data_IF_893190345328
#
_entry.id   IF_893190345328
#
_cell.length_a   1.000
_cell.length_b   1.000
_cell.length_c   1.000
_cell.angle_alpha   90.00
_cell.angle_beta   90.00
_cell.angle_gamma   90.00
#
_symmetry.space_group_name_H-M   'P 1'
#
loop_
_entity.id
_entity.type
_entity.pdbx_description
1 polymer ?
#
# COMPACT_ATOMS: atom_id res chain seq x y z
N UNK A 1 19.48 115.75 -36.04
CA UNK A 1 19.20 115.12 -37.00
C UNK A 1 19.95 113.62 -36.63
N UNK A 2 19.69 112.57 -36.99
CA UNK A 2 18.18 111.62 -37.28
C UNK A 2 17.64 110.87 -36.61
N UNK A 3 16.28 110.02 -36.53
CA UNK A 3 15.32 109.30 -35.91
C UNK A 3 15.65 107.83 -36.99
N UNK A 4 15.79 106.85 -36.18
CA UNK A 4 15.24 105.17 -36.71
C UNK A 4 15.44 104.67 -35.94
N UNK A 5 14.01 104.45 -35.29
CA UNK A 5 13.06 103.26 -35.90
C UNK A 5 13.60 101.83 -35.16
N UNK A 6 12.98 101.03 -34.74
CA UNK A 6 13.34 99.67 -34.06
C UNK A 6 12.37 98.86 -35.37
N UNK A 7 12.95 97.22 -35.75
CA UNK A 7 11.84 96.46 -35.93
C UNK A 7 12.00 95.76 -34.73
N UNK A 8 10.67 95.21 -33.83
CA UNK A 8 10.41 93.77 -33.31
C UNK A 8 10.91 92.59 -34.44
N UNK A 9 11.77 91.81 -33.48
CA UNK A 9 11.46 90.44 -33.68
C UNK A 9 10.85 89.27 -32.76
N UNK A 10 9.74 89.14 -32.69
CA UNK A 10 8.79 87.99 -32.12
C UNK A 10 9.98 86.89 -32.72
N UNK A 11 10.07 85.65 -31.57
CA UNK A 11 10.16 84.36 -31.38
C UNK A 11 10.44 83.55 -29.98
N UNK A 12 9.90 82.87 -29.62
CA UNK A 12 10.63 81.72 -29.02
C UNK A 12 11.01 82.17 -27.91
N UNK A 13 10.88 81.24 -26.55
CA UNK A 13 10.10 79.63 -26.43
C UNK A 13 9.61 79.65 -25.24
N UNK A 14 8.66 79.07 -24.95
CA UNK A 14 7.91 78.34 -23.63
C UNK A 14 8.17 77.37 -23.98
N UNK A 15 9.40 76.54 -23.72
CA UNK A 15 9.54 75.37 -24.09
C UNK A 15 10.58 74.24 -23.25
N UNK A 16 10.93 74.68 -21.78
CA UNK A 16 11.32 73.73 -20.84
C UNK A 16 10.35 73.23 -19.87
N UNK A 17 8.94 73.24 -19.77
CA UNK A 17 8.43 73.03 -18.77
C UNK A 17 7.24 72.04 -19.07
N UNK A 18 6.84 71.79 -20.49
CA UNK A 18 6.33 70.65 -20.87
C UNK A 18 7.13 69.73 -21.14
N UNK A 19 8.39 69.70 -21.48
CA UNK A 19 9.26 68.45 -21.73
C UNK A 19 9.54 67.53 -20.32
N UNK A 20 9.75 68.24 -19.25
CA UNK A 20 9.58 67.99 -17.58
C UNK A 20 8.77 67.01 -17.07
N UNK A 21 7.90 67.37 -17.42
CA UNK A 21 6.01 66.92 -17.35
C UNK A 21 5.68 65.63 -17.82
N UNK A 22 6.40 65.77 -19.26
CA UNK A 22 6.46 64.32 -20.24
C UNK A 22 7.72 63.18 -19.56
N UNK A 23 8.35 63.58 -19.28
CA UNK A 23 9.79 62.76 -18.67
C UNK A 23 9.43 62.02 -16.99
N UNK A 24 8.85 62.81 -16.34
CA UNK A 24 8.33 62.54 -14.95
C UNK A 24 7.45 61.29 -15.23
N UNK A 25 5.97 61.90 -16.13
CA UNK A 25 4.97 61.10 -16.47
C UNK A 25 5.77 59.47 -17.33
N UNK A 26 6.76 59.78 -18.38
CA UNK A 26 7.41 58.13 -18.67
C UNK A 26 8.32 58.09 -17.17
N UNK A 27 9.00 58.23 -16.68
CA UNK A 27 9.72 57.39 -15.70
C UNK A 27 8.55 56.84 -14.67
N UNK A 28 7.69 57.21 -14.43
CA UNK A 28 6.58 56.98 -13.07
C UNK A 28 5.74 55.50 -13.96
N UNK A 29 5.52 55.49 -15.37
CA UNK A 29 4.83 54.49 -16.07
C UNK A 29 5.80 53.25 -16.69
N UNK A 30 7.24 53.45 -16.81
CA UNK A 30 8.50 52.85 -16.32
C UNK A 30 8.38 52.17 -14.94
N UNK A 31 8.25 52.49 -13.88
CA UNK A 31 8.37 52.33 -12.67
C UNK A 31 7.12 51.01 -12.37
N UNK A 32 5.76 51.69 -12.73
CA UNK A 32 4.66 51.28 -12.74
C UNK A 32 5.08 50.09 -13.23
N UNK A 33 5.59 49.74 -14.92
CA UNK A 33 5.58 48.39 -15.24
C UNK A 33 6.48 47.53 -14.68
N UNK A 34 7.67 48.25 -14.32
CA UNK A 34 8.68 47.08 -14.03
C UNK A 34 8.06 46.26 -12.48
N UNK A 35 6.92 47.53 -11.62
CA UNK A 35 6.77 46.98 -10.34
C UNK A 35 5.20 45.34 -10.91
N UNK A 36 4.74 45.73 -12.07
CA UNK A 36 4.00 44.83 -12.14
C UNK A 36 4.63 43.45 -12.66
N UNK A 37 5.51 43.90 -13.22
CA UNK A 37 6.62 42.23 -13.85
C UNK A 37 7.00 42.08 -12.52
N UNK A 38 7.39 42.44 -11.74
CA UNK A 38 8.35 42.01 -10.45
C UNK A 38 6.93 41.08 -9.81
N UNK A 39 5.76 41.87 -9.88
CA UNK A 39 4.52 41.25 -9.11
C UNK A 39 4.34 40.06 -9.58
N UNK A 40 4.38 39.83 -11.32
CA UNK A 40 4.00 38.30 -12.13
C UNK A 40 5.21 37.77 -11.29
N UNK A 41 6.35 37.79 -11.60
CA UNK A 41 7.41 37.14 -11.15
C UNK A 41 7.51 36.45 -10.04
N UNK A 42 7.19 37.03 -8.87
CA UNK A 42 6.55 36.39 -7.36
C UNK A 42 5.62 35.31 -7.81
N UNK A 43 4.30 35.80 -8.15
CA UNK A 43 3.35 34.95 -8.75
C UNK A 43 3.51 33.68 -8.81
N UNK A 44 4.44 33.78 -10.03
CA UNK A 44 4.79 32.45 -11.36
C UNK A 44 5.46 31.53 -10.10
N UNK A 45 6.50 32.42 -9.20
CA UNK A 45 7.60 31.69 -8.42
C UNK A 45 6.77 30.84 -6.79
N UNK A 46 5.52 31.92 -6.60
CA UNK A 46 5.11 30.95 -5.75
C UNK A 46 4.14 30.15 -6.20
N UNK A 47 3.34 30.03 -7.43
CA UNK A 47 2.48 28.94 -7.76
C UNK A 47 3.62 27.88 -8.21
N UNK A 48 4.87 28.05 -8.94
CA UNK A 48 6.18 26.92 -9.11
C UNK A 48 6.13 26.46 -7.64
N UNK A 49 6.32 26.51 -6.63
CA UNK A 49 6.99 26.37 -5.27
C UNK A 49 5.09 25.61 -4.92
N UNK A 50 4.61 26.52 -4.99
CA UNK A 50 3.61 25.72 -4.10
C UNK A 50 2.87 23.92 -5.14
N UNK A 51 3.12 23.97 -6.20
CA UNK A 51 2.91 22.37 -7.21
C UNK A 51 4.13 21.64 -6.69
N UNK A 52 5.66 22.36 -6.13
CA UNK A 52 6.74 21.90 -6.06
C UNK A 52 6.88 20.89 -5.05
N UNK A 53 5.91 22.08 -4.03
CA UNK A 53 5.55 21.24 -2.64
C UNK A 53 4.61 19.85 -2.63
N UNK A 54 3.18 19.84 -3.57
CA UNK A 54 2.17 18.98 -3.55
C UNK A 54 2.86 18.15 -4.27
N UNK A 55 4.16 17.82 -5.11
CA UNK A 55 3.88 16.91 -5.87
C UNK A 55 5.17 15.86 -4.78
N UNK A 56 6.05 16.61 -3.85
CA UNK A 56 6.75 15.85 -2.61
C UNK A 56 5.60 15.50 -1.94
N UNK A 57 4.75 16.20 -1.34
CA UNK A 57 4.39 15.58 -0.36
C UNK A 57 3.23 14.27 -1.07
N UNK A 58 2.81 14.54 -2.05
CA UNK A 58 2.10 12.94 -3.38
C UNK A 58 3.20 11.90 -3.32
N UNK A 59 4.41 12.14 -3.66
CA UNK A 59 5.28 11.09 -3.56
C UNK A 59 6.19 10.58 -2.25
N UNK A 60 6.15 11.57 -1.45
CA UNK A 60 6.07 11.00 -0.03
C UNK A 60 4.80 10.10 0.51
N UNK A 61 3.92 10.33 0.54
CA UNK A 61 2.27 9.80 0.49
C UNK A 61 2.39 8.33 -0.23
N UNK A 62 2.50 8.41 -1.35
CA UNK A 62 2.64 7.46 -2.06
C UNK A 62 3.64 6.36 -1.89
N UNK A 63 4.69 6.79 -1.24
CA UNK A 63 6.02 6.02 -0.97
C UNK A 63 5.44 5.45 0.66
N UNK A 64 4.92 6.01 0.77
CA UNK A 64 4.21 5.53 2.35
C UNK A 64 3.50 4.13 2.01
N UNK A 65 2.35 4.56 1.44
CA UNK A 65 1.10 3.63 0.95
C UNK A 65 1.94 2.79 0.19
N UNK A 66 3.12 2.61 -0.56
CA UNK A 66 3.74 1.37 -0.85
C UNK A 66 4.24 0.59 -0.21
N UNK A 67 5.18 1.16 1.47
CA UNK A 67 5.27 0.36 1.69
C UNK A 67 4.55 -0.64 2.74
N UNK A 68 3.48 0.00 3.23
CA UNK A 68 2.28 -0.05 3.62
C UNK A 68 2.26 -1.58 2.99
N UNK A 69 1.36 -1.39 1.51
CA UNK A 69 1.52 -2.56 0.59
C UNK A 69 2.64 -3.82 0.92
N UNK A 70 3.46 -3.26 0.29
CA UNK A 70 4.10 -4.39 0.48
C UNK A 70 4.81 -5.27 1.92
N UNK A 71 4.47 -4.57 3.13
CA UNK A 71 4.50 -5.19 4.77
C UNK A 71 2.95 -5.76 4.87
N UNK A 72 1.92 -5.92 4.38
CA UNK A 72 1.00 -6.26 4.15
C UNK A 72 1.08 -7.59 3.36
N UNK A 73 1.63 -7.34 1.94
CA UNK A 73 2.15 -8.67 0.92
C UNK A 73 3.10 -9.53 1.96
N UNK A 74 3.95 -8.90 2.74
CA UNK A 74 4.85 -9.78 2.89
C UNK A 74 4.24 -10.87 4.07
N UNK A 75 3.45 -9.56 5.40
CA UNK A 75 2.65 -10.78 6.48
C UNK A 75 1.89 -11.62 5.56
N UNK A 76 0.69 -11.02 4.03
CA UNK A 76 0.15 -12.70 3.95
C UNK A 76 1.07 -13.29 3.28
N UNK A 77 1.78 -13.05 3.05
CA UNK A 77 3.00 -14.04 2.33
C UNK A 77 3.26 -15.41 4.04
N UNK A 78 3.53 -14.98 4.90
CA UNK A 78 3.91 -15.54 5.86
C UNK A 78 2.66 -15.99 6.79
N UNK A 79 1.07 -15.48 6.71
CA UNK A 79 0.18 -16.23 6.79
C UNK A 79 -0.34 -16.86 6.14
N UNK A 80 -0.01 -17.30 4.38
CA UNK A 80 0.16 -18.15 3.79
C UNK A 80 0.63 -19.48 3.76
N UNK A 81 2.50 -19.09 4.62
CA UNK A 81 3.13 -20.69 4.68
C UNK A 81 2.88 -20.84 5.91
N UNK A 82 2.10 -20.30 7.22
CA UNK A 82 2.05 -21.00 8.13
C UNK A 82 0.32 -21.95 8.14
N UNK A 83 -0.23 -21.49 6.93
CA UNK A 83 -1.35 -22.11 6.82
C UNK A 83 -1.59 -23.15 5.80
N UNK A 84 -0.69 -23.40 4.85
CA UNK A 84 0.02 -24.40 4.13
C UNK A 84 0.69 -25.86 5.19
N UNK A 85 1.78 -25.29 6.42
CA UNK A 85 2.59 -26.27 7.06
C UNK A 85 1.30 -26.99 8.08
N UNK A 86 0.43 -26.09 8.49
CA UNK A 86 -0.86 -26.48 9.45
C UNK A 86 -1.83 -27.75 8.88
N UNK A 87 -1.92 -27.05 6.91
CA UNK A 87 -3.07 -27.80 6.29
C UNK A 87 -1.87 -29.70 6.48
N UNK A 88 -0.91 -29.30 5.53
CA UNK A 88 0.24 -30.64 5.15
C UNK A 88 -0.03 -31.53 6.83
N UNK A 89 0.48 -30.44 8.17
CA UNK A 89 0.33 -31.72 9.10
C UNK A 89 -1.01 -31.99 9.14
N UNK A 90 -1.89 -31.20 9.02
CA UNK A 90 -3.32 -32.02 9.39
C UNK A 90 -3.65 -33.27 8.68
N UNK A 91 -3.08 -32.84 6.86
CA UNK A 91 -3.67 -34.09 6.51
C UNK A 91 -2.73 -35.58 6.59
N UNK A 92 -1.71 -35.31 6.89
CA UNK A 92 -0.52 -36.46 7.37
C UNK A 92 -1.42 -37.25 8.68
N UNK A 93 -1.66 -36.16 9.63
CA UNK A 93 -1.99 -36.59 10.64
C UNK A 93 -3.30 -37.42 10.41
N UNK A 94 -4.34 -37.13 9.95
CA UNK A 94 -5.40 -37.45 9.28
C UNK A 94 -5.36 -38.63 8.48
N UNK A 95 -4.57 -38.86 7.32
CA UNK A 95 -4.44 -39.89 6.98
C UNK A 95 -3.73 -41.28 7.99
N UNK A 96 -2.15 -40.65 8.52
CA UNK A 96 -2.18 -41.78 9.27
C UNK A 96 -2.69 -42.09 10.08
N UNK A 97 -4.12 -41.31 10.95
CA UNK A 97 -5.20 -41.98 11.74
C UNK A 97 -6.27 -42.88 11.52
N UNK A 98 -6.18 -42.74 9.66
CA UNK A 98 -6.93 -43.62 8.92
C UNK A 98 -6.39 -45.00 8.66
N UNK A 99 -5.08 -44.65 8.47
CA UNK A 99 -4.07 -46.27 8.44
C UNK A 99 -4.03 -46.88 9.82
N UNK A 100 -3.50 -46.30 10.20
CA UNK A 100 -3.93 -47.13 11.68
C UNK A 100 -4.93 -47.95 11.84
N UNK A 101 -5.95 -47.22 11.90
CA UNK A 101 -6.96 -47.90 12.29
C UNK A 101 -7.60 -48.74 11.21
N UNK A 102 -7.01 -49.45 10.20
CA UNK A 102 -6.54 -49.81 8.90
C UNK A 102 -5.99 -50.89 9.68
N UNK A 103 -5.14 -50.98 9.99
CA UNK A 103 -4.39 -51.71 10.05
C UNK A 103 -4.43 -52.55 11.18
N UNK A 104 -5.05 -51.99 12.20
CA UNK A 104 -5.57 -52.91 13.46
C UNK A 104 -7.15 -53.45 13.01
N UNK A 105 -7.70 -52.58 12.48
CA UNK A 105 -9.25 -53.54 11.94
C UNK A 105 -8.76 -55.27 11.20
N UNK A 106 -7.73 -54.84 10.52
CA UNK A 106 -6.91 -55.98 9.81
C UNK A 106 -6.08 -57.19 10.72
N UNK A 107 -5.63 -56.46 11.76
CA UNK A 107 -4.82 -57.69 12.32
C UNK A 107 -5.89 -58.23 13.18
N UNK A 108 -6.92 -57.20 13.44
CA UNK A 108 -8.35 -57.72 14.30
C UNK A 108 -8.79 -59.34 13.39
N UNK A 109 -9.33 -58.87 12.10
CA UNK A 109 -9.57 -59.81 11.44
C UNK A 109 -8.56 -61.35 10.57
N UNK A 110 -7.38 -60.83 10.94
CA UNK A 110 -6.52 -62.32 10.87
C UNK A 110 -6.85 -62.96 12.05
N UNK A 111 -6.65 -62.16 12.90
CA UNK A 111 -6.45 -63.05 14.61
C UNK A 111 -7.59 -63.77 14.75
N UNK A 112 -9.02 -63.55 13.96
CA UNK A 112 -10.07 -64.10 13.95
C UNK A 112 -10.20 -65.14 13.10
N UNK A 113 -9.88 -64.91 12.09
CA UNK A 113 -10.00 -65.74 10.95
C UNK A 113 -9.18 -66.78 11.24
N UNK A 114 -7.83 -66.98 12.00
CA UNK A 114 -7.07 -68.12 12.54
C UNK A 114 -8.01 -68.91 13.42
N UNK A 115 -8.72 -68.15 14.50
CA UNK A 115 -9.53 -68.77 15.06
C UNK A 115 -11.23 -69.08 14.46
N UNK A 116 -11.62 -69.34 13.39
CA UNK A 116 -12.56 -69.11 13.02
C UNK A 116 -14.06 -68.15 13.98
N UNK A 117 -13.71 -66.69 14.74
CA UNK A 117 -14.60 -66.91 15.79
C UNK A 117 -15.40 -65.47 14.63
N UNK A 118 -16.61 -66.05 14.17
CA UNK A 118 -17.78 -65.86 13.32
C UNK A 118 -17.47 -64.00 13.61
N UNK A 119 -18.04 -63.67 14.96
CA UNK A 119 -18.22 -62.90 15.76
C UNK A 119 -17.66 -61.32 15.38
N UNK A 120 -16.03 -61.95 15.94
CA UNK A 120 -15.21 -60.69 15.51
C UNK A 120 -14.67 -60.46 14.20
N UNK A 121 -14.94 -61.56 13.37
CA UNK A 121 -14.34 -61.56 11.75
C UNK A 121 -15.66 -60.27 11.41
N UNK A 122 -17.35 -60.57 11.81
CA UNK A 122 -18.27 -59.49 11.24
C UNK A 122 -17.89 -58.04 11.90
N UNK A 123 -17.29 -57.52 12.72
CA UNK A 123 -17.43 -56.32 13.78
C UNK A 123 -16.18 -56.19 13.14
N UNK A 124 -14.76 -56.87 12.72
CA UNK A 124 -13.50 -56.03 11.72
C UNK A 124 -14.10 -56.02 10.09
N UNK A 125 -14.44 -56.55 9.37
CA UNK A 125 -15.05 -56.66 8.00
C UNK A 125 -15.72 -54.68 8.19
N UNK A 126 -17.05 -54.95 9.78
CA UNK A 126 -17.90 -53.59 9.35
C UNK A 126 -16.58 -52.44 10.03
N UNK A 127 -16.09 -52.53 10.90
CA UNK A 127 -14.69 -51.31 11.05
C UNK A 127 -13.98 -51.04 9.60
N UNK A 128 -13.23 -52.07 8.78
CA UNK A 128 -13.03 -52.01 7.85
C UNK A 128 -13.62 -51.15 6.96
N UNK A 129 -14.81 -51.08 6.47
CA UNK A 129 -16.07 -50.64 5.62
C UNK A 129 -16.24 -49.46 6.32
N UNK A 130 -16.15 -48.82 7.90
CA UNK A 130 -16.39 -47.99 8.41
C UNK A 130 -15.18 -46.98 8.07
N UNK A 131 -14.06 -47.64 8.24
CA UNK A 131 -12.51 -46.45 7.57
C UNK A 131 -12.76 -46.37 6.44
N UNK A 132 -12.46 -47.04 5.85
CA UNK A 132 -12.86 -47.06 3.92
C UNK A 132 -14.32 -45.90 3.47
N UNK A 133 -14.71 -45.57 4.09
CA UNK A 133 -16.22 -45.23 3.96
C UNK A 133 -15.84 -43.81 4.56
N UNK A 134 -15.12 -43.60 5.45
CA UNK A 134 -14.70 -41.96 6.01
C UNK A 134 -13.90 -41.40 5.31
N UNK A 135 -14.34 -39.88 4.97
CA UNK A 135 -13.31 -39.23 4.14
C UNK A 135 -12.50 -38.52 5.28
N UNK A 136 -10.99 -38.73 5.73
CA UNK A 136 -10.02 -38.09 6.36
C UNK A 136 -9.83 -36.66 6.34
N UNK A 137 -10.57 -36.08 5.35
CA UNK A 137 -10.39 -34.79 4.91
C UNK A 137 -11.86 -33.73 4.83
N UNK A 138 -12.73 -34.52 5.49
CA UNK A 138 -14.40 -33.89 5.55
C UNK A 138 -14.11 -32.34 6.89
N UNK A 139 -12.97 -32.62 7.70
CA UNK A 139 -13.20 -31.48 8.30
C UNK A 139 -12.02 -30.55 8.65
N UNK A 140 -11.11 -30.57 7.53
CA UNK A 140 -10.22 -30.23 7.45
C UNK A 140 -9.67 -28.79 7.89
N UNK A 141 -10.67 -27.86 7.22
CA UNK A 141 -10.93 -26.54 7.23
C UNK A 141 -10.75 -26.21 8.97
N UNK A 142 -11.58 -26.71 9.37
CA UNK A 142 -11.98 -26.72 11.16
C UNK A 142 -10.47 -26.81 11.70
N UNK A 143 -9.96 -28.01 11.49
CA UNK A 143 -8.55 -28.83 12.09
C UNK A 143 -7.81 -28.21 11.33
N UNK A 144 -7.36 -27.49 10.56
CA UNK A 144 -6.79 -26.25 10.10
C UNK A 144 -6.68 -25.11 11.28
N UNK A 145 -7.18 -24.39 10.97
CA UNK A 145 -8.16 -23.13 11.65
C UNK A 145 -7.88 -23.41 13.15
N UNK A 146 -8.19 -24.74 14.07
CA UNK A 146 -7.48 -24.67 15.13
C UNK A 146 -6.08 -25.05 15.58
N UNK A 147 -5.31 -25.52 14.57
CA UNK A 147 -3.75 -25.21 14.66
C UNK A 147 -3.15 -24.48 15.13
N UNK A 148 -3.18 -23.48 13.60
CA UNK A 148 -3.27 -22.14 13.79
C UNK A 148 -3.17 -21.80 15.03
N UNK A 149 -4.31 -21.72 15.50
CA UNK A 149 -4.63 -21.33 17.39
C UNK A 149 -3.77 -21.24 17.80
N UNK A 150 -3.69 -22.75 17.96
CA UNK A 150 -2.86 -23.51 18.78
C UNK A 150 -1.56 -23.16 18.92
N UNK A 151 -0.40 -23.00 17.95
CA UNK A 151 0.74 -22.46 17.28
C UNK A 151 1.03 -20.96 17.64
N UNK A 152 -0.07 -20.17 17.63
CA UNK A 152 -0.19 -18.78 17.93
C UNK A 152 -0.22 -18.53 19.30
N UNK A 153 -0.24 -19.81 20.26
CA UNK A 153 0.01 -19.39 21.60
C UNK A 153 1.35 -19.48 22.66
N UNK A 154 2.16 -20.15 21.01
CA UNK A 154 3.53 -20.10 21.14
C UNK A 154 4.28 -19.34 21.13
N UNK A 155 4.32 -18.33 19.81
CA UNK A 155 4.66 -17.29 19.24
C UNK A 155 4.28 -15.73 20.16
N UNK A 156 4.84 -15.92 21.78
CA UNK A 156 4.23 -14.28 22.41
C UNK A 156 6.12 -13.78 21.53
N UNK A 157 6.99 -14.36 20.79
CA UNK A 157 8.42 -13.76 20.68
C UNK A 157 8.20 -13.01 19.63
N UNK A 158 7.10 -12.21 18.94
CA UNK A 158 6.91 -11.26 18.09
C UNK A 158 6.64 -10.05 18.87
N UNK A 159 7.34 -9.47 19.85
CA UNK A 159 7.30 -8.19 20.44
C UNK A 159 8.23 -7.54 19.44
N UNK A 160 7.33 -6.62 18.37
CA UNK A 160 7.73 -5.55 17.20
C UNK A 160 8.14 -4.37 18.46
N UNK A 161 10.12 -4.40 18.82
CA UNK A 161 10.34 -3.58 19.30
C UNK A 161 9.99 -2.42 18.41
N UNK A 162 9.03 -1.24 18.92
CA UNK A 162 8.98 0.37 17.70
C UNK A 162 10.16 1.41 18.54
#
# INVERSE_FOLDING_TARGET
>A
MEKENLPQENSSSNLPAQNNKIKDEHEYNLKLKRLDLEQEAISKVSEIQGKTLDTINNLSNNKLKSRELEAKARQKGIDNAKMFDALNKTIDKKYGQQDRAMDNAEKTLDMALDKWDKDIIMKSLDALGSVANTNPLGNVKKDVERQISEEDFDDDDFMLEI
#
